data_IF_139779307586
#
_entry.id   IF_139779307586
#
_cell.length_a   1.000
_cell.length_b   1.000
_cell.length_c   1.000
_cell.angle_alpha   90.00
_cell.angle_beta   90.00
_cell.angle_gamma   90.00
#
_symmetry.space_group_name_H-M   'P 1'
#
loop_
_entity.id
_entity.type
_entity.pdbx_description
1 polymer ?
#
# COMPACT_ATOMS: atom_id res chain seq x y z
N UNK A 1 12.93 21.61 30.79
CA UNK A 1 11.73 21.70 29.73
C UNK A 1 11.84 20.75 28.75
N UNK A 2 11.45 19.47 28.78
CA UNK A 2 11.39 18.70 27.47
C UNK A 2 10.33 19.38 26.52
N UNK A 3 10.95 19.27 25.31
CA UNK A 3 9.86 19.54 24.00
C UNK A 3 10.69 18.93 22.92
N UNK A 4 11.27 17.66 22.88
CA UNK A 4 11.24 17.33 21.32
C UNK A 4 10.37 17.32 20.81
N UNK A 5 9.96 17.85 19.83
CA UNK A 5 8.77 17.97 18.91
C UNK A 5 9.15 16.62 18.06
N UNK A 6 8.20 16.04 17.84
CA UNK A 6 8.12 14.85 17.22
C UNK A 6 8.51 14.37 15.94
N UNK A 7 9.77 14.49 15.91
CA UNK A 7 10.18 13.56 14.50
C UNK A 7 9.79 12.64 14.02
N UNK A 8 8.87 12.54 13.76
CA UNK A 8 8.10 11.24 12.50
C UNK A 8 8.91 11.48 11.36
N UNK A 9 10.20 10.66 11.47
CA UNK A 9 11.28 10.00 10.94
C UNK A 9 10.24 9.12 9.94
N UNK A 10 10.39 9.50 8.89
CA UNK A 10 10.05 8.79 7.18
C UNK A 10 11.35 8.02 7.59
N UNK A 11 11.39 6.44 8.39
CA UNK A 11 11.99 5.41 7.66
C UNK A 11 11.65 5.73 6.19
N UNK A 12 12.50 5.72 5.48
CA UNK A 12 13.03 5.59 4.08
C UNK A 12 13.60 4.53 3.86
N UNK A 13 12.75 3.23 4.03
CA UNK A 13 13.67 2.20 3.96
C UNK A 13 14.51 2.66 2.31
N UNK A 14 16.00 2.24 2.79
CA UNK A 14 17.10 2.60 2.13
C UNK A 14 16.78 1.32 0.98
N UNK A 15 16.47 1.67 0.04
CA UNK A 15 16.48 0.94 -1.54
C UNK A 15 18.38 0.98 -1.34
N UNK A 16 18.67 -0.74 -0.67
CA UNK A 16 19.67 -1.25 -1.30
C UNK A 16 19.91 -1.60 -2.37
N UNK A 17 20.02 -1.67 -3.29
CA UNK A 17 19.69 -2.31 -4.90
C UNK A 17 19.40 -3.51 -5.58
N UNK A 18 19.10 -4.40 -4.07
CA UNK A 18 19.29 -5.62 -4.52
C UNK A 18 17.67 -5.90 -3.37
N UNK A 19 16.77 -6.68 -4.54
CA UNK A 19 15.28 -6.88 -4.10
C UNK A 19 14.58 -5.99 -3.02
N UNK A 20 13.94 -5.43 -3.50
CA UNK A 20 12.27 -5.06 -2.73
C UNK A 20 11.62 -6.49 -2.36
N UNK A 21 11.81 -6.97 -1.19
CA UNK A 21 11.58 -7.90 -0.65
C UNK A 21 9.73 -7.89 -0.38
N UNK A 22 9.25 -9.06 -0.55
CA UNK A 22 7.81 -8.99 0.44
C UNK A 22 7.61 -8.81 1.27
N UNK A 23 8.28 -8.24 2.36
CA UNK A 23 8.33 -7.62 3.90
C UNK A 23 8.46 -6.42 3.26
N UNK A 24 8.90 -5.73 2.96
CA UNK A 24 8.83 -4.49 2.25
C UNK A 24 7.80 -3.84 2.14
N UNK A 25 7.20 -4.05 1.18
CA UNK A 25 5.79 -3.75 0.65
C UNK A 25 4.75 -3.78 1.68
N UNK A 26 4.67 -5.30 2.17
CA UNK A 26 3.84 -5.50 3.58
C UNK A 26 3.79 -4.38 4.79
N UNK A 27 5.53 -4.40 5.33
CA UNK A 27 5.67 -3.45 6.52
C UNK A 27 5.18 -2.18 5.62
N UNK A 28 5.08 -1.48 4.48
CA UNK A 28 4.91 0.12 4.15
C UNK A 28 3.87 0.03 4.07
N UNK A 29 2.41 -1.19 3.79
CA UNK A 29 1.08 -0.90 3.65
C UNK A 29 1.08 -0.81 4.85
N UNK A 30 1.16 -1.33 6.18
CA UNK A 30 0.93 -1.53 7.66
C UNK A 30 1.47 0.07 8.31
N UNK A 31 2.32 0.34 7.79
CA UNK A 31 2.82 2.29 8.05
C UNK A 31 2.06 2.83 7.72
N UNK A 32 0.99 3.21 6.66
CA UNK A 32 0.17 3.44 6.27
C UNK A 32 -1.19 3.52 6.60
N UNK A 33 -1.24 2.10 6.93
CA UNK A 33 -3.00 1.86 7.85
C UNK A 33 -2.51 2.37 9.61
N UNK A 34 -1.87 2.38 9.89
CA UNK A 34 -1.24 3.39 11.37
C UNK A 34 -1.58 4.71 11.39
N UNK A 35 -1.03 5.22 9.77
CA UNK A 35 -1.14 6.49 9.92
C UNK A 35 -2.54 6.87 10.00
N UNK A 36 -3.65 6.46 9.06
CA UNK A 36 -4.98 6.28 8.71
C UNK A 36 -5.70 6.33 10.43
N UNK A 37 -5.00 5.25 11.07
CA UNK A 37 -5.73 5.65 12.36
C UNK A 37 -5.59 6.45 13.06
N UNK A 38 -4.34 6.70 13.34
CA UNK A 38 -4.00 7.96 13.87
C UNK A 38 -4.86 9.49 13.34
N UNK A 39 -5.33 9.44 12.02
CA UNK A 39 -6.14 10.93 11.75
C UNK A 39 -7.08 11.14 12.03
N UNK A 40 -7.88 10.06 13.27
CA UNK A 40 -9.36 10.28 13.41
C UNK A 40 -9.92 11.17 14.51
N UNK A 41 -8.49 11.43 15.39
CA UNK A 41 -8.63 11.20 16.59
C UNK A 41 -8.91 13.04 17.53
N UNK A 42 -8.02 13.41 16.45
CA UNK A 42 -7.34 15.03 17.29
C UNK A 42 -7.55 16.22 15.93
N UNK A 43 -8.71 17.45 16.36
CA UNK A 43 -9.00 18.56 15.85
C UNK A 43 -8.19 19.14 14.21
N UNK A 44 -9.49 19.70 13.56
CA UNK A 44 -10.01 19.87 12.35
C UNK A 44 -8.69 20.83 11.75
N UNK A 45 -8.01 21.44 12.27
CA UNK A 45 -6.73 22.07 11.75
C UNK A 45 -5.59 21.19 11.56
N UNK A 46 -5.16 20.50 12.32
CA UNK A 46 -4.00 19.33 11.56
C UNK A 46 -4.75 18.78 11.31
N UNK A 47 -5.87 18.20 10.69
CA UNK A 47 -6.70 17.09 9.76
C UNK A 47 -6.32 17.27 8.41
N UNK A 48 -6.07 18.21 7.85
CA UNK A 48 -5.55 18.84 6.69
C UNK A 48 -3.94 18.42 6.35
N UNK A 49 -3.15 18.89 7.46
CA UNK A 49 -1.69 18.29 6.90
C UNK A 49 -1.31 17.03 7.46
N UNK A 50 -2.30 16.15 7.92
CA UNK A 50 -2.08 14.60 8.50
C UNK A 50 -3.02 14.12 7.29
N UNK A 51 -3.90 14.52 6.27
CA UNK A 51 -4.32 13.76 5.10
C UNK A 51 -3.44 13.69 3.87
N UNK A 52 -2.91 15.36 3.89
CA UNK A 52 -1.99 14.87 2.92
C UNK A 52 -0.91 14.57 2.85
N UNK A 53 -0.60 14.50 4.08
CA UNK A 53 0.68 13.31 4.37
C UNK A 53 0.37 11.78 4.40
N UNK A 54 -0.90 11.62 4.58
CA UNK A 54 -1.05 10.50 4.30
C UNK A 54 -1.62 10.25 2.55
N UNK A 55 -1.67 11.03 2.07
CA UNK A 55 -1.97 10.70 0.51
C UNK A 55 -0.55 10.93 -0.15
N UNK A 56 0.35 11.39 0.06
CA UNK A 56 1.50 11.30 -0.27
C UNK A 56 2.53 9.90 0.03
N UNK A 57 1.96 9.44 1.38
CA UNK A 57 2.79 8.01 1.66
C UNK A 57 2.27 7.22 0.99
N UNK A 58 0.80 7.45 0.69
CA UNK A 58 0.06 6.05 0.15
C UNK A 58 0.27 6.41 -1.47
N UNK A 59 0.39 7.38 -2.51
CA UNK A 59 1.29 7.74 -3.57
C UNK A 59 2.33 6.69 -3.69
N UNK A 60 3.13 6.99 -2.32
CA UNK A 60 4.54 6.87 -2.77
C UNK A 60 4.52 4.88 -2.63
N UNK A 61 3.74 4.47 -2.20
CA UNK A 61 3.72 2.98 -2.00
C UNK A 61 2.67 2.26 -3.16
N UNK A 62 1.83 2.76 -3.72
CA UNK A 62 1.50 3.03 -5.06
C UNK A 62 2.17 3.06 -5.91
N UNK A 63 3.02 3.16 -6.21
CA UNK A 63 4.09 3.50 -7.07
C UNK A 63 5.15 2.13 -7.24
N UNK A 64 5.62 1.70 -5.68
CA UNK A 64 6.39 0.97 -5.16
C UNK A 64 5.83 -0.70 -5.29
N UNK A 65 4.34 -0.66 -5.16
CA UNK A 65 3.43 -1.93 -5.50
C UNK A 65 3.52 -2.29 -6.97
N UNK A 66 3.27 -0.80 -7.77
CA UNK A 66 3.49 -0.82 -9.48
C UNK A 66 4.70 -1.81 -10.01
N UNK A 67 5.85 -0.92 -9.10
CA UNK A 67 7.44 -1.66 -9.66
C UNK A 67 6.99 -3.07 -8.99
N UNK A 68 6.60 -3.40 -7.80
CA UNK A 68 6.47 -4.89 -7.84
C UNK A 68 5.43 -6.10 -8.16
N UNK A 69 4.12 -5.58 -8.87
CA UNK A 69 3.47 -6.23 -9.42
C UNK A 69 4.33 -6.44 -11.05
N UNK A 70 4.75 -5.17 -11.58
CA UNK A 70 5.66 -5.68 -12.84
C UNK A 70 6.64 -6.82 -12.66
N UNK A 71 7.64 -6.51 -11.68
CA UNK A 71 8.22 -7.63 -11.24
C UNK A 71 7.87 -8.83 -11.19
N UNK A 72 6.88 -9.06 -9.97
CA UNK A 72 6.09 -11.03 -10.10
C UNK A 72 5.57 -11.04 -11.54
N UNK A 73 5.17 -9.98 -12.45
CA UNK A 73 4.46 -10.55 -14.12
C UNK A 73 6.21 -10.77 -14.77
N UNK A 74 7.03 -10.14 -14.76
CA UNK A 74 8.26 -10.67 -15.14
C UNK A 74 8.92 -12.27 -15.03
N UNK A 75 9.26 -12.25 -13.49
CA UNK A 75 9.13 -13.35 -13.01
C UNK A 75 8.25 -14.57 -13.47
N UNK A 76 7.45 -14.09 -13.21
CA UNK A 76 6.13 -15.38 -13.72
C UNK A 76 6.55 -16.00 -15.08
N UNK A 77 6.76 -14.93 -15.68
CA UNK A 77 7.21 -14.75 -17.34
C UNK A 77 8.62 -15.56 -17.63
N UNK A 78 9.27 -15.71 -17.20
CA UNK A 78 10.14 -16.69 -16.85
C UNK A 78 10.41 -18.06 -15.99
N UNK A 79 9.16 -17.79 -15.53
CA UNK A 79 9.12 -19.32 -15.07
C UNK A 79 9.16 -20.45 -16.01
N UNK A 80 9.57 -22.42 -15.93
CA UNK A 80 9.57 -22.79 -16.98
C UNK A 80 8.34 -23.87 -16.59
N UNK A 81 7.84 -23.63 -15.28
CA UNK A 81 6.63 -24.42 -14.63
C UNK A 81 5.34 -23.24 -15.15
N UNK A 82 4.54 -23.98 -15.87
CA UNK A 82 3.19 -23.78 -16.69
C UNK A 82 2.19 -23.92 -15.83
N UNK A 83 2.45 -24.79 -14.84
CA UNK A 83 0.85 -24.72 -13.76
C UNK A 83 1.60 -24.01 -12.29
N UNK A 84 2.97 -23.29 -12.17
CA UNK A 84 3.16 -21.57 -11.29
C UNK A 84 2.16 -20.60 -12.05
N UNK A 85 3.05 -20.71 -13.24
CA UNK A 85 2.10 -19.27 -14.07
C UNK A 85 0.89 -19.05 -14.37
N UNK A 86 -0.18 -20.08 -14.45
CA UNK A 86 -1.62 -20.63 -14.34
C UNK A 86 -1.51 -20.09 -13.06
N UNK A 87 -1.60 -20.24 -11.82
CA UNK A 87 -1.74 -20.01 -10.46
C UNK A 87 -1.68 -18.16 -9.99
N UNK A 88 -0.32 -17.77 -10.74
CA UNK A 88 0.20 -16.62 -10.75
C UNK A 88 -0.67 -15.79 -11.17
N UNK A 89 -1.06 -15.76 -12.57
CA UNK A 89 -1.50 -14.60 -13.53
C UNK A 89 -2.86 -14.03 -12.90
N UNK A 90 -3.83 -15.05 -11.95
CA UNK A 90 -4.87 -14.66 -11.68
C UNK A 90 -4.35 -13.74 -10.56
N UNK A 91 -3.49 -14.34 -9.79
CA UNK A 91 -2.91 -13.52 -8.43
C UNK A 91 -2.58 -12.02 -8.90
N UNK A 92 -1.66 -12.19 -10.01
CA UNK A 92 -1.38 -10.56 -10.43
C UNK A 92 -2.45 -9.30 -10.99
N UNK A 93 -3.48 -10.46 -11.50
CA UNK A 93 -4.98 -9.05 -12.10
C UNK A 93 -5.46 -8.97 -10.60
N UNK A 94 -5.87 -9.37 -9.56
CA UNK A 94 -6.49 -9.19 -8.24
C UNK A 94 -5.40 -8.30 -8.26
N UNK A 95 -3.96 -8.09 -8.03
CA UNK A 95 -3.34 -7.09 -7.18
C UNK A 95 -3.22 -5.62 -8.07
N UNK A 96 -3.31 -5.75 -9.09
CA UNK A 96 -3.77 -4.56 -10.41
C UNK A 96 -4.97 -4.39 -9.72
N UNK A 97 -5.74 -5.05 -9.75
CA UNK A 97 -7.48 -4.56 -9.75
C UNK A 97 -7.53 -3.84 -8.28
N UNK A 98 -6.86 -4.51 -7.35
CA UNK A 98 -7.02 -3.86 -6.03
C UNK A 98 -6.18 -2.44 -6.33
N UNK A 99 -5.54 -2.24 -6.74
CA UNK A 99 -4.51 -0.93 -7.08
C UNK A 99 -4.81 0.10 -7.22
N UNK A 100 -5.35 -0.58 -8.73
CA UNK A 100 -6.34 0.87 -9.28
C UNK A 100 -7.46 0.99 -8.21
N UNK A 101 -8.28 0.29 -7.48
CA UNK A 101 -9.64 0.92 -6.65
C UNK A 101 -8.99 1.53 -5.71
N UNK A 102 -7.51 1.89 -5.18
CA UNK A 102 -6.85 2.13 -4.13
C UNK A 102 -6.50 3.77 -4.77
N UNK A 103 -6.39 3.96 -6.17
CA UNK A 103 -5.43 5.00 -6.72
C UNK A 103 -7.22 5.43 -6.86
N UNK A 104 -8.42 5.05 -7.41
CA UNK A 104 -9.78 5.44 -7.41
C UNK A 104 -10.10 6.39 -6.17
N UNK A 105 -9.91 5.73 -5.30
CA UNK A 105 -10.75 5.94 -3.71
C UNK A 105 -9.22 7.57 -3.51
N UNK A 106 -8.62 7.20 -3.38
CA UNK A 106 -7.85 8.45 -3.46
C UNK A 106 -7.87 9.33 -3.93
N UNK A 107 -8.17 9.38 -5.29
CA UNK A 107 -8.53 10.49 -6.15
C UNK A 107 -9.84 10.93 -5.63
N UNK A 108 -11.18 10.27 -4.91
CA UNK A 108 -12.27 11.08 -4.48
C UNK A 108 -12.11 11.53 -3.06
N UNK A 109 -11.30 11.14 -2.38
CA UNK A 109 -10.70 11.68 -0.89
C UNK A 109 -10.39 13.27 -1.53
N UNK A 110 -9.79 13.85 -2.68
CA UNK A 110 -9.43 15.27 -2.82
C UNK A 110 -10.76 15.88 -2.69
N UNK A 111 -11.90 15.62 -2.92
CA UNK A 111 -13.19 16.02 -3.20
C UNK A 111 -14.29 16.50 -1.43
N UNK A 112 -13.82 15.50 -0.66
CA UNK A 112 -14.94 14.93 0.47
C UNK A 112 -14.66 16.14 1.35
N UNK A 113 -16.02 15.81 2.13
CA UNK A 113 -15.45 17.17 3.88
C UNK A 113 -15.63 16.22 4.65
N UNK A 114 -15.70 16.26 6.20
CA UNK A 114 -14.85 15.89 6.71
C UNK A 114 -16.02 14.31 7.33
N UNK A 115 -17.23 14.39 7.07
CA UNK A 115 -17.86 13.02 7.03
C UNK A 115 -17.71 12.11 5.72
N UNK A 116 -16.97 12.54 5.01
CA UNK A 116 -17.26 11.73 3.48
C UNK A 116 -15.66 11.23 3.47
N UNK A 117 -14.69 12.44 4.27
CA UNK A 117 -13.38 11.52 4.31
C UNK A 117 -13.28 10.33 5.39
N UNK A 118 -14.38 10.42 6.71
CA UNK A 118 -14.26 9.45 6.97
C UNK A 118 -14.80 8.00 6.68
N UNK A 119 -15.53 8.20 5.78
CA UNK A 119 -16.20 6.72 5.03
C UNK A 119 -15.15 6.50 4.24
N UNK A 120 -14.51 7.28 3.06
CA UNK A 120 -13.43 7.31 2.00
C UNK A 120 -12.21 6.38 2.77
N UNK A 121 -11.54 7.01 4.06
CA UNK A 121 -10.67 6.30 3.85
C UNK A 121 -10.87 5.03 5.21
N UNK A 122 -12.51 4.63 5.97
CA UNK A 122 -12.42 3.38 6.05
C UNK A 122 -12.77 2.60 4.79
N UNK A 123 -13.03 2.92 3.64
CA UNK A 123 -12.99 1.66 1.92
C UNK A 123 -11.60 1.92 1.91
N UNK A 124 -10.77 2.64 1.62
CA UNK A 124 -9.44 2.44 1.61
C UNK A 124 -8.43 1.56 2.55
N UNK A 125 -8.92 1.93 3.88
CA UNK A 125 -7.84 0.52 4.69
C UNK A 125 -8.37 -0.64 3.89
N UNK A 126 -9.60 -0.71 4.19
CA UNK A 126 -10.14 -2.45 3.81
C UNK A 126 -9.68 -2.50 2.39
N UNK A 127 -9.75 -1.75 1.31
CA UNK A 127 -8.64 -1.67 0.69
C UNK A 127 -7.22 -2.64 0.58
N UNK A 128 -6.68 -1.73 1.27
CA UNK A 128 -5.56 -2.02 1.90
C UNK A 128 -4.82 -3.24 2.32
N UNK A 129 -6.02 -3.03 3.05
CA UNK A 129 -6.18 -5.05 4.31
C UNK A 129 -6.17 -6.03 2.57
N UNK A 130 -7.30 -6.03 1.75
CA UNK A 130 -7.06 -7.10 0.64
C UNK A 130 -6.20 -7.13 -0.13
N UNK A 131 -5.25 -5.53 -0.33
CA UNK A 131 -4.48 -5.51 -1.31
C UNK A 131 -2.96 -6.64 0.02
N UNK A 132 -2.69 -6.42 0.87
CA UNK A 132 -1.79 -6.88 1.75
C UNK A 132 -2.12 -8.56 1.87
N UNK A 133 -3.22 -9.27 1.91
CA UNK A 133 -3.64 -10.54 1.86
C UNK A 133 -3.10 -11.02 0.73
N UNK A 134 -3.74 -10.07 -0.57
CA UNK A 134 -3.13 -10.94 -2.16
C UNK A 134 -2.34 -11.05 -2.34
N UNK A 135 -1.04 -10.04 -2.00
CA UNK A 135 0.60 -9.94 -1.92
C UNK A 135 0.94 -11.12 -0.68
N UNK A 136 0.58 -11.65 -0.16
CA UNK A 136 0.40 -12.66 0.76
C UNK A 136 0.10 -14.25 0.31
N UNK A 137 -0.72 -13.86 -0.35
CA UNK A 137 -0.92 -15.29 -1.32
C UNK A 137 -0.16 -15.43 -2.43
N UNK A 138 0.11 -14.53 -3.30
CA UNK A 138 0.67 -14.13 -4.36
C UNK A 138 2.34 -14.81 -3.90
N UNK A 139 3.28 -14.18 -2.97
CA UNK A 139 4.56 -14.41 -2.58
C UNK A 139 4.63 -16.56 -1.59
N UNK A 140 3.09 -16.81 -1.22
CA UNK A 140 2.85 -18.04 -0.69
C UNK A 140 3.55 -18.82 -1.69
N UNK A 141 2.81 -19.00 -3.28
CA UNK A 141 2.66 -19.74 -4.67
C UNK A 141 3.89 -19.70 -4.99
N UNK A 142 5.01 -18.60 -5.23
CA UNK A 142 6.16 -18.39 -5.53
C UNK A 142 7.50 -19.38 -4.78
N UNK A 143 6.87 -19.29 -3.40
CA UNK A 143 7.68 -20.12 -2.28
C UNK A 143 7.66 -21.20 -2.36
N UNK A 144 6.28 -21.64 -2.82
CA UNK A 144 6.48 -23.63 -2.87
C UNK A 144 6.43 -24.18 -4.32
N UNK A 145 7.58 -23.07 -4.96
CA UNK A 145 8.44 -24.23 -5.97
C UNK A 145 9.76 -24.71 -5.59
#
# INVERSE_FOLDING_TARGET
>A
MLGTSLVLLVALIGITSSGLSYAGVSGAIESVMQEAHQTVEKVSTLAEEKQERFKEQLQGQIEKLEREIERLRQEASSLQDDDVRLKLEPQLEILQAQKEAIILRLNKIREGSGEAWKELKQGLLNALEDLKQSIERASQALQRQ
#
